data_IF_488683193660
#
_entry.id   IF_488683193660
#
_cell.length_a   1.000
_cell.length_b   1.000
_cell.length_c   1.000
_cell.angle_alpha   90.00
_cell.angle_beta   90.00
_cell.angle_gamma   90.00
#
_symmetry.space_group_name_H-M   'P 1'
#
loop_
_entity.id
_entity.type
_entity.pdbx_description
1 polymer ?
#
# COMPACT_ATOMS: atom_id res chain seq x y z
N UNK A 1 -11.85 2.40 4.97
CA UNK A 1 -10.63 1.93 4.39
C UNK A 1 -9.70 3.09 5.71
N UNK A 2 -8.64 1.74 5.92
CA UNK A 2 -7.57 2.11 6.95
C UNK A 2 -6.52 3.08 6.10
N UNK A 3 -6.19 4.22 6.33
CA UNK A 3 -4.93 4.98 5.43
C UNK A 3 -3.81 4.50 6.00
N UNK A 4 -2.78 4.00 5.93
CA UNK A 4 -1.43 3.80 6.38
C UNK A 4 -0.37 4.92 5.87
N UNK A 5 -0.11 5.77 4.79
CA UNK A 5 1.08 6.56 4.88
C UNK A 5 0.76 7.55 3.73
N UNK A 6 0.97 8.96 4.16
CA UNK A 6 0.73 9.49 3.43
C UNK A 6 2.35 10.29 3.06
N UNK A 7 2.77 10.73 1.55
CA UNK A 7 4.10 10.73 0.84
C UNK A 7 4.25 11.37 -0.31
N UNK A 8 4.65 12.83 -0.20
CA UNK A 8 4.59 13.60 -1.40
C UNK A 8 3.15 13.34 -1.93
N UNK A 9 1.83 13.56 -1.39
CA UNK A 9 0.54 13.54 -2.06
C UNK A 9 0.27 12.16 -2.85
N UNK A 10 0.97 11.08 -1.89
CA UNK A 10 0.15 9.84 -2.52
C UNK A 10 -0.36 9.12 -1.38
N UNK A 11 -1.10 8.74 -1.26
CA UNK A 11 -1.95 7.90 -0.14
C UNK A 11 -1.85 6.55 -0.45
N UNK A 12 -1.20 5.80 0.41
CA UNK A 12 -1.50 4.33 0.84
C UNK A 12 -2.45 4.18 1.66
N UNK A 13 -3.44 3.12 1.32
CA UNK A 13 -4.20 2.82 1.88
C UNK A 13 -4.88 1.02 1.74
N UNK A 14 -5.68 0.65 2.64
CA UNK A 14 -6.49 -0.73 2.46
C UNK A 14 -8.22 0.03 2.13
N UNK A 15 -8.41 -1.17 1.09
CA UNK A 15 -9.85 -1.07 0.73
C UNK A 15 -10.70 -1.85 2.02
N UNK A 16 -11.95 -0.94 2.23
CA UNK A 16 -12.37 -2.24 3.19
C UNK A 16 -13.01 -3.28 3.14
N UNK A 17 -13.30 -3.51 1.90
CA UNK A 17 -13.48 -5.44 1.87
C UNK A 17 -12.71 -5.96 0.83
N UNK A 18 -11.47 -5.64 1.55
CA UNK A 18 -9.82 -5.95 1.18
C UNK A 18 -9.89 -7.76 1.72
N UNK A 19 -9.31 -9.01 0.69
CA UNK A 19 -9.15 -10.09 1.29
C UNK A 19 -7.85 -10.39 1.05
N UNK A 20 -7.66 -12.05 1.05
CA UNK A 20 -6.48 -12.27 0.36
C UNK A 20 -6.37 -12.72 -1.04
N UNK A 21 -5.30 -12.28 -1.89
CA UNK A 21 -3.96 -11.96 -1.10
C UNK A 21 -3.59 -10.49 -0.27
N UNK A 22 -2.88 -10.27 0.27
CA UNK A 22 -2.62 -8.85 0.62
C UNK A 22 -2.66 -8.08 -0.09
N UNK A 23 -3.17 -6.86 -0.44
CA UNK A 23 -2.33 -5.81 -1.37
C UNK A 23 -2.93 -4.47 -0.70
N UNK A 24 -2.40 -3.02 -1.14
CA UNK A 24 -2.68 -1.82 -0.95
C UNK A 24 -2.98 -1.09 -1.77
N UNK A 25 -3.29 0.21 -1.82
CA UNK A 25 -3.55 0.98 -3.34
C UNK A 25 -3.01 2.39 -2.72
N UNK A 26 -2.21 2.53 -4.14
CA UNK A 26 -1.77 3.91 -4.21
C UNK A 26 -2.20 5.16 -4.88
N UNK A 27 -2.60 6.03 -4.14
CA UNK A 27 -4.02 6.97 -4.68
C UNK A 27 -3.07 8.52 -4.78
N UNK A 28 -3.39 8.69 -6.26
CA UNK A 28 -2.86 10.29 -6.47
C UNK A 28 -3.86 10.95 -7.22
N UNK A 29 -4.71 11.78 -6.60
CA UNK A 29 -5.62 12.65 -7.50
C UNK A 29 -6.33 11.56 -7.79
N UNK A 30 -6.90 11.65 -9.36
CA UNK A 30 -7.90 10.84 -9.73
C UNK A 30 -7.23 9.15 -10.39
N UNK A 31 -6.35 9.14 -10.10
CA UNK A 31 -5.32 8.17 -10.65
C UNK A 31 -5.22 7.35 -9.44
N UNK A 32 -4.87 5.46 -9.49
CA UNK A 32 -4.66 4.80 -8.80
C UNK A 32 -4.13 3.45 -9.26
N UNK A 33 -3.27 2.97 -8.26
CA UNK A 33 -2.15 1.49 -8.45
C UNK A 33 -2.26 0.72 -7.74
N UNK A 34 -2.39 -0.65 -7.68
CA UNK A 34 -2.22 -1.50 -6.87
C UNK A 34 -1.32 -2.10 -6.32
N UNK A 35 -0.29 -2.60 -5.21
CA UNK A 35 0.36 -2.97 -5.10
C UNK A 35 0.15 -4.62 -4.17
N UNK A 36 0.41 -6.00 -4.90
CA UNK A 36 0.07 -6.99 -4.06
C UNK A 36 0.94 -7.96 -3.65
N UNK A 37 1.13 -8.81 -2.40
CA UNK A 37 2.06 -9.35 -1.64
C UNK A 37 2.11 -10.62 -1.68
N UNK A 38 2.68 -11.30 -2.61
CA UNK A 38 3.24 -12.82 -2.45
C UNK A 38 3.39 -13.32 -1.14
N UNK A 39 3.44 -13.79 -0.29
CA UNK A 39 3.64 -14.67 0.93
C UNK A 39 3.75 -16.11 0.85
N UNK A 40 4.87 -16.56 1.13
CA UNK A 40 5.08 -18.08 1.47
C UNK A 40 5.62 -18.31 2.52
N UNK A 41 5.50 -19.10 3.32
CA UNK A 41 6.09 -19.84 4.57
C UNK A 41 6.32 -17.97 5.91
N UNK A 42 5.46 -17.57 5.54
CA UNK A 42 5.40 -16.30 6.07
C UNK A 42 6.47 -15.31 6.04
N UNK A 43 6.55 -15.44 4.50
CA UNK A 43 8.25 -14.61 4.29
C UNK A 43 7.36 -13.99 2.63
N UNK A 44 7.49 -12.48 2.82
CA UNK A 44 7.49 -11.70 1.51
C UNK A 44 8.37 -12.19 0.08
N UNK A 45 8.18 -12.92 -0.71
CA UNK A 45 8.69 -13.24 -2.11
C UNK A 45 8.49 -12.57 -3.34
N UNK A 46 7.77 -11.92 -3.11
CA UNK A 46 7.28 -11.10 -4.54
C UNK A 46 6.27 -10.12 -3.98
N UNK A 47 6.74 -8.72 -4.70
CA UNK A 47 5.38 -7.58 -4.81
C UNK A 47 4.85 -6.97 -6.10
N UNK A 48 3.74 -7.38 -6.61
CA UNK A 48 3.39 -7.08 -7.83
C UNK A 48 2.39 -6.07 -8.14
N UNK A 49 3.16 -4.77 -9.08
CA UNK A 49 2.23 -3.81 -9.41
C UNK A 49 1.61 -4.14 -10.44
N UNK A 50 0.22 -3.72 -10.19
CA UNK A 50 -0.85 -3.38 -11.27
C UNK A 50 -1.74 -2.38 -11.33
N UNK A 51 -2.36 -2.18 -12.18
CA UNK A 51 -3.05 -1.00 -12.39
C UNK A 51 -4.95 -1.39 -12.23
N UNK A 52 -5.41 -0.63 -11.78
CA UNK A 52 -6.78 -0.69 -11.18
C UNK A 52 -7.79 -0.77 -12.21
N UNK A 53 -8.74 -1.27 -12.28
CA UNK A 53 -9.84 -1.63 -13.17
C UNK A 53 -10.97 -0.38 -13.19
N UNK A 54 -11.00 0.42 -14.53
CA UNK A 54 -11.73 1.59 -14.41
C UNK A 54 -11.25 2.68 -13.41
N UNK A 55 -9.62 2.95 -13.17
CA UNK A 55 -9.25 4.00 -12.65
C UNK A 55 -7.67 4.18 -13.97
N UNK A 56 -7.08 5.16 -14.06
CA UNK A 56 -5.77 5.62 -14.72
C UNK A 56 -4.80 5.17 -13.57
N UNK A 57 -3.73 4.69 -14.35
CA UNK A 57 -2.47 4.40 -13.03
C UNK A 57 -1.70 5.71 -13.00
N UNK A 58 -1.08 5.42 -11.60
CA UNK A 58 -0.49 6.36 -11.44
C UNK A 58 0.68 7.02 -12.35
N UNK A 59 0.63 8.30 -12.20
CA UNK A 59 1.72 8.85 -13.05
C UNK A 59 3.36 8.21 -13.11
N UNK A 60 4.44 8.39 -13.53
CA UNK A 60 5.11 7.88 -13.68
C UNK A 60 6.53 8.61 -12.34
N UNK A 61 6.11 9.40 -11.81
CA UNK A 61 6.77 10.40 -10.63
C UNK A 61 6.05 9.05 -9.40
N UNK A 62 4.88 9.76 -9.43
CA UNK A 62 3.57 8.62 -8.09
C UNK A 62 3.86 7.37 -8.29
N UNK A 63 4.19 6.77 -9.17
CA UNK A 63 4.15 5.29 -9.23
C UNK A 63 5.78 4.87 -8.61
N UNK A 64 6.90 5.61 -9.13
CA UNK A 64 8.01 5.48 -7.75
C UNK A 64 8.03 5.88 -6.31
N UNK A 65 7.29 6.88 -6.55
CA UNK A 65 6.97 7.19 -4.75
C UNK A 65 6.41 6.11 -4.46
N UNK A 66 5.23 5.55 -4.91
CA UNK A 66 4.81 4.22 -4.36
C UNK A 66 5.27 3.21 -4.18
N UNK A 67 6.42 2.46 -5.42
CA UNK A 67 7.10 1.37 -4.88
C UNK A 67 8.29 1.88 -3.96
N UNK A 68 8.52 2.97 -4.03
CA UNK A 68 9.55 3.13 -2.43
C UNK A 68 8.60 2.81 -1.08
N UNK A 69 8.02 3.68 -1.28
CA UNK A 69 6.97 3.14 0.64
C UNK A 69 6.55 1.82 0.65
N UNK A 70 6.27 0.90 -0.72
CA UNK A 70 5.71 -0.12 -0.37
C UNK A 70 6.68 -1.03 0.06
N UNK A 71 7.95 -0.87 -0.77
CA UNK A 71 9.52 -1.77 -0.96
C UNK A 71 9.88 -1.41 0.90
N UNK A 72 9.88 -0.13 1.16
CA UNK A 72 11.05 0.31 2.61
C UNK A 72 9.74 -0.21 3.54
N UNK A 73 8.74 -0.20 3.49
CA UNK A 73 7.31 -1.05 4.47
C UNK A 73 7.03 -1.88 4.36
N UNK A 74 7.33 -2.47 3.40
CA UNK A 74 6.85 -3.33 3.07
C UNK A 74 6.26 -4.83 4.67
N UNK A 75 7.21 -5.11 5.03
CA UNK A 75 6.90 -5.84 6.90
C UNK A 75 5.66 -5.22 7.69
N UNK A 76 5.68 -3.82 7.62
CA UNK A 76 5.01 -2.90 8.58
C UNK A 76 3.41 -3.01 7.68
N UNK A 77 3.51 -3.45 6.26
CA UNK A 77 2.38 -2.93 5.77
C UNK A 77 1.51 -4.47 6.03
N UNK A 78 2.17 -5.63 5.91
CA UNK A 78 1.60 -6.77 5.97
C UNK A 78 1.33 -6.93 7.45
N UNK A 79 2.00 -5.96 8.78
CA UNK A 79 1.85 -6.40 9.91
C UNK A 79 0.31 -5.64 10.27
N UNK A 80 0.19 -4.44 9.66
CA UNK A 80 -0.92 -3.81 9.52
C UNK A 80 -1.79 -4.48 9.14
N UNK A 81 -1.79 -5.22 8.53
CA UNK A 81 -2.97 -5.96 7.70
C UNK A 81 -3.31 -7.07 8.66
N UNK A 82 -2.73 -7.34 9.40
CA UNK A 82 -3.00 -8.41 10.33
C UNK A 82 -3.42 -7.51 12.12
N UNK A 83 -2.86 -6.51 11.70
CA UNK A 83 -3.44 -5.64 13.30
C UNK A 83 -5.04 -5.11 12.91
N UNK A 84 -5.63 -4.53 11.41
CA UNK A 84 -6.44 -3.86 11.30
C UNK A 84 -7.60 -5.20 10.71
N UNK A 85 -7.23 -6.45 9.89
CA UNK A 85 -8.29 -7.09 9.67
C UNK A 85 -8.48 -8.34 10.15
N UNK A 86 -7.46 -8.75 10.96
CA UNK A 86 -7.24 -10.35 12.15
C UNK A 86 -7.92 -9.50 13.81
N UNK A 87 -7.00 -8.77 13.32
CA UNK A 87 -6.75 -8.20 15.19
C UNK A 87 -8.05 -7.08 15.53
N UNK A 88 -8.56 -6.63 14.61
CA UNK A 88 -9.80 -5.27 14.59
C UNK A 88 -9.49 -4.05 15.82
N UNK A 89 -7.96 -3.83 15.29
CA UNK A 89 -7.31 -2.76 15.94
C UNK A 89 -7.18 -1.44 15.48
N UNK A 90 -7.28 0.02 15.53
CA UNK A 90 -7.18 0.59 15.16
C UNK A 90 -5.96 1.39 14.65
N UNK A 91 -5.86 1.49 13.15
CA UNK A 91 -4.55 1.75 12.54
C UNK A 91 -4.51 3.64 12.58
N UNK A 92 -3.50 4.00 13.08
CA UNK A 92 -2.77 5.56 12.65
C UNK A 92 -1.93 5.76 11.35
N UNK A 93 -2.05 6.63 10.50
CA UNK A 93 -1.88 6.75 9.23
C UNK A 93 -0.45 7.63 9.63
N UNK A 94 0.46 7.33 8.50
CA UNK A 94 1.64 8.00 9.11
C UNK A 94 2.45 8.95 7.77
N UNK A 95 2.58 10.33 8.23
CA UNK A 95 2.63 11.45 7.44
C UNK A 95 4.82 11.45 7.21
N UNK A 96 4.69 11.01 5.79
CA UNK A 96 6.19 10.97 5.59
C UNK A 96 6.41 11.78 4.83
N UNK A 97 7.36 12.96 5.66
CA UNK A 97 7.88 14.34 4.92
C UNK A 97 9.16 14.32 4.93
N UNK A 98 9.88 12.93 5.06
CA UNK A 98 11.40 13.54 4.29
C UNK A 98 11.65 11.84 3.31
N UNK A 99 12.29 12.31 2.50
CA UNK A 99 12.87 11.25 0.80
C UNK A 99 13.27 9.86 2.14
N UNK A 100 12.65 8.87 1.58
CA UNK A 100 12.72 7.36 2.02
C UNK A 100 14.14 7.20 1.01
N UNK A 101 15.23 6.48 1.85
CA UNK A 101 16.49 6.31 1.26
C UNK A 101 16.64 4.53 1.24
#
# INVERSE_FOLDING_TARGET
>A
MPKLYEYFGLTVLFYSNEHEPIHVHGKFENTESRAEFIIREGQIEEIRYSSVLGRSPLPPNQIRHFQVVIEHFAEEIVQRWIDYFVLHRAIQPQKITRRIR
#
